data_IF_633243865335
#
_entry.id   IF_633243865335
#
_cell.length_a   1.000
_cell.length_b   1.000
_cell.length_c   1.000
_cell.angle_alpha   90.00
_cell.angle_beta   90.00
_cell.angle_gamma   90.00
#
_symmetry.space_group_name_H-M   'P 1'
#
loop_
_entity.id
_entity.type
_entity.pdbx_description
1 polymer ?
#
# COMPACT_ATOMS: atom_id res chain seq x y z
N UNK A 1 -3.99 3.47 -1.06
CA UNK A 1 -3.60 2.84 -0.15
C UNK A 1 -2.63 3.75 0.65
N UNK A 2 -2.87 3.90 2.24
CA UNK A 2 -2.24 4.60 3.20
C UNK A 2 -2.30 4.06 4.40
N UNK A 3 -2.00 4.99 5.60
CA UNK A 3 -1.48 4.60 7.22
C UNK A 3 -3.20 5.26 7.64
N UNK A 4 -3.70 5.88 6.79
CA UNK A 4 -5.19 6.83 7.47
C UNK A 4 -6.14 6.31 7.00
N UNK A 5 -7.92 6.36 7.38
CA UNK A 5 -8.59 6.54 6.61
C UNK A 5 -8.92 8.00 6.20
N UNK A 6 -10.00 8.14 5.17
CA UNK A 6 -10.93 9.93 4.93
C UNK A 6 -10.13 10.21 3.24
N UNK A 7 -9.34 9.37 2.52
CA UNK A 7 -8.91 10.25 1.78
C UNK A 7 -10.08 10.70 0.45
N UNK A 8 -10.04 11.85 0.28
CA UNK A 8 -11.44 12.26 -0.55
C UNK A 8 -10.53 12.52 -2.23
N UNK A 9 -11.84 12.01 -2.95
CA UNK A 9 -11.45 12.19 -4.34
C UNK A 9 -10.66 10.63 -4.96
N UNK A 10 -10.98 9.60 -4.25
CA UNK A 10 -10.53 8.03 -4.04
C UNK A 10 -11.79 7.14 -4.39
N UNK A 11 -11.60 7.00 -5.56
CA UNK A 11 -13.05 5.50 -5.96
C UNK A 11 -13.10 3.83 -4.87
N UNK A 12 -12.03 3.95 -4.03
CA UNK A 12 -11.66 2.74 -2.87
C UNK A 12 -10.16 3.27 -2.12
N UNK A 13 -10.17 2.77 -0.90
CA UNK A 13 -9.69 2.67 0.03
C UNK A 13 -9.05 2.13 0.93
N UNK A 14 -7.77 1.83 0.68
CA UNK A 14 -7.56 0.54 2.28
C UNK A 14 -6.53 1.81 2.84
N UNK A 15 -6.34 0.90 4.15
CA UNK A 15 -5.51 1.17 5.28
C UNK A 15 -4.48 0.15 5.53
N UNK A 16 -3.00 0.54 5.44
CA UNK A 16 -2.45 -0.92 5.53
C UNK A 16 -2.36 -1.48 7.31
N UNK A 17 -2.12 -0.40 7.88
CA UNK A 17 -1.87 -0.40 9.52
C UNK A 17 -2.98 0.32 10.26
N UNK A 18 -3.98 0.47 10.81
CA UNK A 18 -4.62 1.23 11.79
C UNK A 18 -3.80 1.68 13.29
N UNK A 19 -3.27 0.93 13.59
CA UNK A 19 -2.16 0.91 14.67
C UNK A 19 -0.65 1.69 14.57
N UNK A 20 -0.77 1.83 12.88
CA UNK A 20 0.86 2.52 12.59
C UNK A 20 1.93 1.99 12.60
N UNK A 21 1.86 0.19 12.70
CA UNK A 21 2.93 -0.46 12.67
C UNK A 21 3.49 -1.06 11.56
N UNK A 22 4.72 -0.84 11.00
CA UNK A 22 5.29 -1.24 9.70
C UNK A 22 5.33 -2.81 9.66
N UNK A 23 5.35 -3.34 10.50
CA UNK A 23 5.37 -5.08 10.48
C UNK A 23 3.65 -5.45 9.71
N UNK A 24 2.72 -4.75 10.57
CA UNK A 24 1.46 -4.84 9.83
C UNK A 24 0.92 -4.45 8.61
N UNK A 25 1.62 -3.02 8.42
CA UNK A 25 1.55 -1.86 6.98
C UNK A 25 2.35 -3.13 5.81
N UNK A 26 3.38 -3.92 6.17
CA UNK A 26 3.97 -4.49 5.45
C UNK A 26 3.21 -6.18 5.19
N UNK A 27 2.45 -6.63 5.99
CA UNK A 27 1.82 -7.71 5.90
C UNK A 27 0.74 -7.78 5.08
N UNK A 28 -0.04 -6.59 5.23
CA UNK A 28 -1.49 -6.09 4.31
C UNK A 28 -0.88 -5.62 2.92
N UNK A 29 -0.05 -5.17 2.73
CA UNK A 29 0.72 -4.74 1.42
C UNK A 29 0.22 -5.01 0.37
N UNK A 30 0.20 -6.87 0.17
CA UNK A 30 0.44 -7.04 -0.91
C UNK A 30 -1.25 -7.46 -1.29
N UNK A 31 -1.64 -7.97 -0.06
CA UNK A 31 -3.16 -8.29 -0.50
C UNK A 31 -4.12 -7.22 -0.77
N UNK A 32 -3.60 -5.82 -0.35
CA UNK A 32 -4.55 -4.81 -0.73
C UNK A 32 -4.32 -4.14 -1.35
N UNK A 33 -3.02 -5.11 -2.55
CA UNK A 33 -2.81 -4.30 -3.65
C UNK A 33 -3.65 -5.27 -4.88
N UNK A 34 -3.53 -6.18 -4.15
CA UNK A 34 -3.94 -6.90 -5.72
C UNK A 34 -5.88 -6.99 -5.11
N UNK A 35 -6.59 -6.68 -3.69
CA UNK A 35 -7.61 -5.92 -3.93
C UNK A 35 -8.25 -5.09 -4.75
N UNK A 36 -7.49 -3.90 -4.45
CA UNK A 36 -7.25 -2.56 -5.30
C UNK A 36 -7.42 -2.73 -6.84
N UNK A 37 -6.16 -3.30 -7.26
CA UNK A 37 -5.89 -4.14 -8.80
C UNK A 37 -6.92 -4.69 -9.32
N UNK A 38 -8.01 -5.92 -8.47
CA UNK A 38 -9.15 -6.45 -9.10
C UNK A 38 -10.19 -5.80 -9.19
N UNK A 39 -10.53 -4.49 -8.56
CA UNK A 39 -11.53 -3.66 -9.08
C UNK A 39 -11.13 -2.93 -10.31
N UNK A 40 -10.06 -2.79 -10.98
CA UNK A 40 -9.83 -2.40 -12.57
C UNK A 40 -9.29 -0.95 -12.58
N UNK A 41 -8.89 -0.21 -11.40
CA UNK A 41 -8.68 0.88 -11.44
C UNK A 41 -7.70 1.52 -11.95
N UNK A 42 -7.67 2.70 -12.94
CA UNK A 42 -7.08 3.66 -13.38
C UNK A 42 -5.68 3.73 -13.19
N UNK A 43 -5.34 3.89 -11.52
CA UNK A 43 -4.31 4.53 -10.72
C UNK A 43 -4.17 3.70 -9.27
N UNK A 44 -3.37 3.25 -8.69
CA UNK A 44 -3.34 2.97 -7.56
C UNK A 44 -2.33 3.66 -6.82
N UNK A 45 -3.19 5.04 -5.74
CA UNK A 45 -1.75 5.43 -4.91
C UNK A 45 -1.41 5.13 -3.94
N UNK A 46 0.06 4.78 -3.58
CA UNK A 46 0.54 4.33 -2.50
C UNK A 46 1.13 5.06 -1.57
N UNK A 47 0.77 5.18 0.06
CA UNK A 47 1.99 5.88 1.05
C UNK A 47 3.16 5.16 0.72
N UNK A 48 4.17 6.28 1.03
CA UNK A 48 5.26 5.75 0.64
C UNK A 48 5.68 4.57 2.14
N UNK A 49 5.67 3.54 1.74
CA UNK A 49 6.44 2.50 3.08
C UNK A 49 7.43 2.97 3.58
N UNK A 50 7.88 2.98 5.05
CA UNK A 50 9.58 3.27 5.45
C UNK A 50 10.40 1.85 5.12
N UNK A 51 11.52 2.46 4.74
CA UNK A 51 12.55 2.17 3.89
C UNK A 51 13.59 1.27 4.84
N UNK A 52 13.15 1.12 6.14
CA UNK A 52 14.04 0.97 7.31
C UNK A 52 13.80 -0.68 7.70
N UNK A 53 14.53 -1.82 7.90
CA UNK A 53 13.96 -3.20 8.18
C UNK A 53 13.58 -3.76 6.93
N UNK A 54 12.19 -4.86 7.77
CA UNK A 54 11.48 -5.31 6.63
C UNK A 54 11.07 -4.29 5.73
N UNK A 55 10.61 -2.91 6.49
CA UNK A 55 9.93 -2.51 5.41
C UNK A 55 11.26 -1.86 3.67
N UNK A 56 12.20 -1.79 3.59
CA UNK A 56 13.31 -2.09 2.48
C UNK A 56 12.71 -2.78 1.76
N UNK A 57 12.72 -4.27 1.86
CA UNK A 57 12.46 -5.30 1.27
C UNK A 57 11.10 -5.14 0.11
N UNK A 58 10.17 -4.69 1.01
CA UNK A 58 9.13 -4.04 0.68
C UNK A 58 8.71 -3.19 -0.38
N UNK A 59 9.52 -2.11 -0.01
CA UNK A 59 9.67 -0.45 -0.73
C UNK A 59 10.24 -1.43 -2.77
N UNK A 60 11.26 -2.34 -2.28
CA UNK A 60 12.19 -2.69 -3.49
C UNK A 60 10.87 -3.56 -4.37
N UNK A 61 10.32 -4.34 -3.91
CA UNK A 61 9.30 -5.14 -4.51
C UNK A 61 7.50 -4.21 -4.83
N UNK A 62 7.66 -3.11 -4.18
CA UNK A 62 6.87 -1.87 -4.69
C UNK A 62 7.47 -1.48 -5.70
N UNK A 63 8.11 -0.70 -5.56
CA UNK A 63 9.43 -0.60 -7.03
C UNK A 63 9.81 -1.26 -8.17
N UNK A 64 9.74 -2.53 -8.02
CA UNK A 64 9.54 -3.45 -9.12
C UNK A 64 8.24 -3.45 -9.62
N UNK A 65 6.91 -3.36 -9.22
CA UNK A 65 5.54 -3.77 -9.23
C UNK A 65 5.18 -2.39 -10.03
N UNK A 66 5.67 -1.05 -9.62
CA UNK A 66 5.35 -0.52 -10.17
C UNK A 66 5.87 0.25 -11.73
N UNK A 67 7.03 -0.23 -12.08
CA UNK A 67 7.58 -0.01 -13.07
C UNK A 67 7.03 -0.62 -14.10
N UNK A 68 5.75 -1.12 -14.21
CA UNK A 68 5.08 -2.13 -14.83
C UNK A 68 3.98 -1.75 -15.41
#
# INVERSE_FOLDING_TARGET
LGFHEGAEGYAAQRVLSPAGSDAEAAAHLFEYLHELDALGLERIDAARVPTSGLGAAIADRLTRASAR
#
